data_IF_605717941796
#
_entry.id   IF_605717941796
#
_cell.length_a   1.000
_cell.length_b   1.000
_cell.length_c   1.000
_cell.angle_alpha   90.00
_cell.angle_beta   90.00
_cell.angle_gamma   90.00
#
_symmetry.space_group_name_H-M   'P 1'
#
loop_
_entity.id
_entity.type
_entity.pdbx_description
1 polymer ?
#
# COMPACT_ATOMS: atom_id res chain seq x y z
N UNK A 1 -48.62 -24.28 11.16
CA UNK A 1 -48.46 -23.45 10.66
C UNK A 1 -48.27 -22.51 10.15
N UNK A 2 -47.31 -21.65 9.79
CA UNK A 2 -47.39 -20.00 9.66
C UNK A 2 -46.05 -19.52 8.95
N UNK A 3 -45.97 -19.30 7.54
CA UNK A 3 -45.07 -18.77 6.37
C UNK A 3 -44.16 -18.05 6.82
N UNK A 4 -43.24 -17.46 6.21
CA UNK A 4 -42.17 -16.82 5.21
C UNK A 4 -41.92 -15.33 6.08
N UNK A 5 -40.91 -15.03 6.21
CA UNK A 5 -40.22 -13.77 6.34
C UNK A 5 -39.26 -13.38 5.35
N UNK A 6 -38.97 -13.47 3.99
CA UNK A 6 -37.97 -13.05 3.29
C UNK A 6 -38.05 -11.42 3.28
N UNK A 7 -36.59 -10.90 3.05
CA UNK A 7 -36.78 -9.27 3.04
C UNK A 7 -36.12 -9.59 1.60
N UNK A 8 -36.48 -8.49 0.92
CA UNK A 8 -36.64 -7.61 -0.53
C UNK A 8 -35.67 -6.86 -0.16
N UNK A 9 -34.91 -7.23 -1.28
CA UNK A 9 -33.57 -6.19 -1.60
C UNK A 9 -34.21 -5.78 -3.15
N UNK A 10 -34.76 -4.99 -3.32
CA UNK A 10 -34.72 -4.28 -5.34
C UNK A 10 -33.67 -3.10 -5.26
N UNK A 11 -33.41 -3.40 -6.71
CA UNK A 11 -32.51 -3.10 -7.30
C UNK A 11 -32.50 -1.69 -7.42
N UNK A 12 -30.79 -0.43 -7.69
CA UNK A 12 -30.87 0.01 -8.92
C UNK A 12 -29.31 0.27 -9.10
N UNK A 13 -29.08 -0.02 -10.39
CA UNK A 13 -27.75 0.38 -11.07
C UNK A 13 -27.33 1.45 -10.99
N UNK A 14 -26.08 1.55 -10.76
CA UNK A 14 -25.19 2.46 -11.88
C UNK A 14 -23.79 1.74 -11.97
N UNK A 15 -23.25 2.06 -13.63
CA UNK A 15 -22.34 1.98 -14.51
C UNK A 15 -20.76 1.20 -13.78
N UNK A 16 -20.41 0.16 -14.07
CA UNK A 16 -19.26 0.04 -13.88
C UNK A 16 -18.83 -0.16 -15.09
N UNK A 17 -17.93 0.46 -15.73
CA UNK A 17 -17.10 0.59 -16.95
C UNK A 17 -15.87 -0.55 -16.96
N UNK A 18 -16.06 -1.66 -17.97
CA UNK A 18 -14.96 -2.15 -18.34
C UNK A 18 -13.51 -1.72 -18.61
N UNK A 19 -12.53 -2.27 -17.83
CA UNK A 19 -10.89 -2.22 -18.24
C UNK A 19 -10.59 -3.74 -18.56
N UNK A 20 -10.84 -4.11 -19.93
CA UNK A 20 -9.99 -5.26 -20.18
C UNK A 20 -8.22 -4.76 -20.98
N UNK A 21 -7.90 -5.35 -20.42
CA UNK A 21 -6.37 -5.90 -21.57
C UNK A 21 -4.93 -5.62 -20.39
N UNK A 22 -3.78 -6.23 -20.24
CA UNK A 22 -3.15 -7.12 -21.00
C UNK A 22 -2.51 -8.11 -20.38
N UNK A 23 -2.70 -9.61 -20.38
CA UNK A 23 -1.48 -10.27 -19.64
C UNK A 23 -0.75 -10.87 -20.64
N UNK A 24 0.57 -10.38 -20.89
CA UNK A 24 1.17 -10.99 -22.08
C UNK A 24 1.78 -12.18 -21.46
N UNK A 25 1.32 -13.12 -22.44
CA UNK A 25 1.64 -14.94 -21.98
C UNK A 25 3.00 -14.85 -22.85
N UNK A 26 3.88 -15.04 -22.27
CA UNK A 26 5.54 -15.52 -22.92
C UNK A 26 5.45 -16.49 -22.74
N UNK A 27 5.26 -17.62 -23.84
CA UNK A 27 5.37 -19.09 -24.31
C UNK A 27 7.39 -19.12 -24.30
N UNK A 28 7.44 -20.49 -24.43
CA UNK A 28 8.77 -21.05 -25.29
C UNK A 28 9.70 -21.45 -24.07
N UNK A 29 10.43 -22.38 -24.40
CA UNK A 29 10.13 -23.79 -24.75
C UNK A 29 10.90 -24.72 -24.12
N UNK A 30 10.08 -26.32 -24.16
CA UNK A 30 10.97 -27.32 -24.21
C UNK A 30 11.82 -28.02 -24.45
N UNK A 31 13.23 -28.31 -24.21
CA UNK A 31 14.22 -28.81 -24.89
C UNK A 31 15.07 -29.86 -23.98
N UNK A 32 14.96 -30.84 -24.02
CA UNK A 32 16.06 -32.02 -23.82
C UNK A 32 17.44 -31.78 -23.70
N UNK A 33 18.02 -32.01 -22.87
CA UNK A 33 19.55 -32.21 -22.96
C UNK A 33 20.09 -33.83 -23.92
N UNK A 34 20.16 -34.22 -25.28
CA UNK A 34 21.29 -35.29 -25.71
C UNK A 34 22.46 -34.92 -25.40
N UNK A 35 23.28 -35.36 -24.30
CA UNK A 35 24.72 -35.43 -24.56
C UNK A 35 25.28 -35.97 -25.78
N UNK A 36 26.47 -35.12 -26.48
CA UNK A 36 27.52 -35.51 -26.96
C UNK A 36 28.73 -34.72 -27.28
N UNK A 37 29.94 -34.64 -26.10
CA UNK A 37 30.94 -34.70 -27.20
C UNK A 37 31.53 -32.89 -27.26
N UNK A 38 32.09 -32.11 -26.45
CA UNK A 38 32.77 -31.18 -26.11
C UNK A 38 34.43 -30.92 -26.08
N UNK A 39 34.58 -30.63 -27.58
CA UNK A 39 36.33 -30.60 -28.11
C UNK A 39 36.64 -29.43 -27.08
N UNK A 40 37.96 -29.61 -27.07
CA UNK A 40 38.74 -28.90 -26.43
C UNK A 40 38.98 -27.69 -26.49
N UNK A 41 38.51 -27.08 -27.74
CA UNK A 41 38.20 -25.57 -28.45
C UNK A 41 37.27 -25.03 -27.72
N UNK A 42 36.35 -25.47 -27.44
CA UNK A 42 35.04 -24.99 -26.75
C UNK A 42 35.37 -24.40 -25.49
N UNK A 43 36.21 -25.50 -24.69
CA UNK A 43 36.62 -24.55 -23.22
C UNK A 43 37.50 -23.20 -23.65
N UNK A 44 38.37 -22.93 -24.52
CA UNK A 44 38.93 -21.73 -24.24
C UNK A 44 38.39 -20.49 -25.00
N UNK A 45 37.40 -21.07 -25.41
CA UNK A 45 36.37 -19.85 -26.36
C UNK A 45 35.77 -19.56 -24.47
N UNK A 46 34.82 -20.30 -24.00
CA UNK A 46 34.15 -19.86 -23.05
C UNK A 46 35.16 -19.45 -21.95
N UNK A 47 36.41 -19.73 -21.38
CA UNK A 47 37.73 -18.90 -20.66
C UNK A 47 37.75 -17.67 -20.97
N UNK A 48 38.06 -17.18 -22.26
CA UNK A 48 37.71 -15.76 -22.90
C UNK A 48 36.91 -14.99 -22.86
N UNK A 49 35.43 -15.84 -22.82
CA UNK A 49 34.10 -15.30 -23.00
C UNK A 49 33.99 -14.77 -21.47
N UNK A 50 34.65 -15.48 -20.77
CA UNK A 50 34.56 -14.99 -19.30
C UNK A 50 35.20 -13.94 -18.34
N UNK A 51 36.36 -13.87 -18.98
CA UNK A 51 37.37 -13.31 -18.45
C UNK A 51 37.21 -12.00 -19.27
N UNK A 52 36.58 -11.52 -20.34
CA UNK A 52 35.75 -10.86 -20.68
C UNK A 52 34.66 -9.78 -19.99
N UNK A 53 33.62 -10.86 -19.52
CA UNK A 53 32.81 -10.42 -18.75
C UNK A 53 32.90 -9.83 -17.12
N UNK A 54 33.98 -10.62 -17.00
CA UNK A 54 34.78 -10.12 -15.69
C UNK A 54 35.27 -8.47 -15.98
N UNK A 55 36.11 -8.55 -16.67
CA UNK A 55 36.83 -7.36 -16.96
C UNK A 55 36.15 -6.27 -17.09
N UNK A 56 34.56 -6.31 -18.08
CA UNK A 56 33.59 -5.36 -17.88
C UNK A 56 32.70 -4.95 -16.86
N UNK A 57 32.93 -5.87 -16.32
CA UNK A 57 31.94 -5.59 -14.51
C UNK A 57 32.74 -5.00 -13.54
N UNK A 58 34.07 -5.27 -13.47
CA UNK A 58 34.79 -4.27 -12.93
C UNK A 58 35.68 -2.77 -13.07
N UNK A 59 34.74 -2.72 -14.60
CA UNK A 59 35.52 -0.87 -15.47
C UNK A 59 33.67 -0.36 -14.82
N UNK A 60 32.37 -1.11 -15.14
CA UNK A 60 30.92 -0.40 -15.26
C UNK A 60 30.68 -0.52 -13.47
N UNK A 61 30.96 -1.25 -12.88
CA UNK A 61 30.32 -1.54 -11.16
C UNK A 61 30.77 -0.26 -10.53
N UNK A 62 32.02 0.77 -10.89
CA UNK A 62 32.19 2.07 -9.80
C UNK A 62 31.49 3.02 -10.51
N UNK A 63 31.35 3.09 -11.60
CA UNK A 63 30.39 3.95 -12.61
C UNK A 63 28.99 3.74 -12.20
N UNK A 64 28.38 2.49 -11.82
CA UNK A 64 26.89 2.70 -11.60
C UNK A 64 26.63 2.89 -9.98
N UNK A 65 27.80 2.79 -9.63
CA UNK A 65 27.83 2.97 -7.76
C UNK A 65 28.19 4.60 -7.69
N UNK A 66 28.60 4.93 -8.47
CA UNK A 66 28.77 6.80 -8.63
C UNK A 66 27.78 7.67 -8.85
N UNK A 67 26.64 6.54 -10.32
CA UNK A 67 25.35 7.18 -10.26
C UNK A 67 24.12 7.33 -9.63
N UNK A 68 23.93 5.85 -8.84
CA UNK A 68 22.94 5.56 -7.65
C UNK A 68 22.87 6.78 -6.65
N UNK A 69 24.42 7.30 -6.33
CA UNK A 69 24.25 8.28 -5.36
C UNK A 69 24.59 9.50 -6.07
N UNK A 70 24.02 9.83 -7.09
CA UNK A 70 23.57 11.02 -7.06
C UNK A 70 22.39 11.03 -7.48
N UNK A 71 21.67 9.79 -7.68
CA UNK A 71 20.45 9.15 -7.91
C UNK A 71 19.55 9.85 -7.02
N UNK A 72 20.28 9.59 -5.68
CA UNK A 72 19.01 10.10 -4.47
C UNK A 72 19.11 11.16 -4.12
N UNK A 73 19.81 12.00 -4.30
CA UNK A 73 19.72 13.43 -4.54
C UNK A 73 18.59 14.04 -5.56
N UNK A 74 18.80 13.55 -6.49
CA UNK A 74 17.89 14.27 -7.31
C UNK A 74 16.22 13.11 -7.28
N UNK A 75 16.31 11.88 -6.92
CA UNK A 75 15.07 11.61 -5.96
C UNK A 75 13.95 12.02 -5.41
N UNK A 76 14.77 13.05 -4.19
CA UNK A 76 14.25 13.59 -3.26
C UNK A 76 14.29 15.26 -3.64
N UNK A 77 14.49 15.24 -4.32
CA UNK A 77 14.31 17.03 -5.06
C UNK A 77 13.14 16.77 -6.11
N UNK A 78 13.11 15.58 -6.96
CA UNK A 78 11.92 15.04 -7.71
C UNK A 78 10.84 14.86 -6.93
N UNK A 79 10.26 14.13 -5.87
CA UNK A 79 9.79 14.06 -4.81
C UNK A 79 9.21 15.28 -4.06
N UNK A 80 10.08 16.67 -3.40
CA UNK A 80 10.28 17.74 -3.42
C UNK A 80 9.79 18.81 -4.26
N UNK A 81 10.19 18.12 -5.27
CA UNK A 81 8.84 19.37 -6.70
C UNK A 81 7.70 18.77 -6.86
N UNK A 82 6.92 17.36 -6.58
CA UNK A 82 5.82 17.05 -6.78
C UNK A 82 5.09 17.28 -5.47
N UNK A 83 5.19 17.07 -4.06
CA UNK A 83 4.65 17.95 -2.98
C UNK A 83 4.78 18.98 -3.27
N UNK A 84 5.81 19.86 -3.69
CA UNK A 84 5.12 21.38 -3.54
C UNK A 84 3.99 22.13 -5.33
N UNK A 85 4.31 21.16 -6.29
CA UNK A 85 3.50 21.12 -7.23
C UNK A 85 1.92 20.59 -6.95
N UNK A 86 1.61 19.53 -5.91
CA UNK A 86 0.57 18.88 -5.15
C UNK A 86 -0.10 20.27 -3.71
N UNK A 87 0.92 20.51 -3.94
CA UNK A 87 0.50 21.73 -2.40
C UNK A 87 -0.22 23.31 -3.25
N UNK A 88 0.51 23.53 -4.51
CA UNK A 88 -0.22 24.58 -5.36
C UNK A 88 -0.94 24.27 -5.89
N UNK A 89 -1.54 23.24 -6.19
CA UNK A 89 -2.80 22.76 -7.09
C UNK A 89 -4.02 22.86 -5.56
N UNK A 90 -3.42 22.34 -4.28
CA UNK A 90 -4.35 22.35 -3.47
C UNK A 90 -4.46 23.75 -2.84
N UNK A 91 -3.52 24.94 -2.81
CA UNK A 91 -4.01 25.75 -2.44
C UNK A 91 -4.59 26.69 -3.91
N UNK A 92 -3.95 26.85 -4.46
CA UNK A 92 -4.81 27.10 -6.00
C UNK A 92 -6.29 26.90 -5.85
N UNK A 93 -6.78 25.41 -5.73
CA UNK A 93 -8.00 25.13 -5.73
C UNK A 93 -8.91 25.55 -4.24
N UNK A 94 -8.49 25.14 -3.57
CA UNK A 94 -8.99 26.85 -1.96
C UNK A 94 -9.20 28.18 -2.43
N UNK A 95 -7.98 28.21 -2.70
CA UNK A 95 -8.37 29.81 -3.31
C UNK A 95 -9.43 30.18 -4.37
N UNK A 96 -9.72 29.31 -5.47
CA UNK A 96 -10.71 29.21 -6.05
C UNK A 96 -11.94 29.23 -5.72
N UNK A 97 -11.96 27.93 -4.48
CA UNK A 97 -12.75 27.05 -4.09
C UNK A 97 -13.54 28.72 -3.01
N UNK A 98 -12.82 29.39 -2.16
CA UNK A 98 -12.81 29.96 -1.74
C UNK A 98 -13.43 31.98 -2.31
N UNK A 99 -12.89 31.74 -3.46
CA UNK A 99 -13.40 33.01 -4.31
C UNK A 99 -15.03 32.65 -4.26
N UNK A 100 -15.41 31.88 -5.42
CA UNK A 100 -16.64 31.09 -5.70
C UNK A 100 -17.03 31.37 -4.93
N UNK A 101 -16.83 30.90 -3.49
CA UNK A 101 -17.84 30.62 -2.13
C UNK A 101 -18.12 32.39 -1.94
N UNK A 102 -17.38 33.20 -1.76
CA UNK A 102 -17.21 34.10 -1.34
C UNK A 102 -18.14 35.01 -2.56
N UNK A 103 -18.09 34.99 -4.29
CA UNK A 103 -19.05 35.10 -5.04
C UNK A 103 -20.69 35.13 -4.94
N UNK A 104 -20.56 33.96 -4.71
CA UNK A 104 -22.07 33.19 -4.17
C UNK A 104 -22.72 33.91 -2.97
N UNK A 105 -21.54 34.27 -1.85
CA UNK A 105 -22.14 34.80 -0.81
C UNK A 105 -22.62 36.19 -0.89
N UNK A 106 -22.11 37.03 -1.69
CA UNK A 106 -21.82 38.14 -2.39
C UNK A 106 -23.46 38.36 -3.14
N UNK A 107 -23.68 37.42 -4.19
CA UNK A 107 -24.44 37.38 -5.17
C UNK A 107 -26.32 36.79 -4.24
N UNK A 108 -25.68 35.86 -2.91
CA UNK A 108 -26.95 35.78 -2.56
C UNK A 108 -27.37 36.97 -1.40
N UNK A 109 -26.44 37.53 -1.15
CA UNK A 109 -26.71 38.91 0.14
C UNK A 109 -27.42 39.85 -1.14
N UNK A 110 -26.92 39.89 -1.88
CA UNK A 110 -27.12 41.16 -3.07
C UNK A 110 -28.39 40.93 -3.47
N UNK A 111 -28.81 39.42 -4.02
CA UNK A 111 -30.11 38.76 -4.32
C UNK A 111 -31.02 38.67 -3.12
N UNK A 112 -30.92 38.69 -2.23
CA UNK A 112 -31.56 38.96 -1.10
C UNK A 112 -32.20 40.33 -0.41
N UNK A 113 -31.14 41.06 -0.92
CA UNK A 113 -31.65 43.02 -0.88
C UNK A 113 -31.86 43.12 -1.57
N UNK A 114 -32.08 42.99 -2.95
CA UNK A 114 -32.90 43.40 -3.94
C UNK A 114 -34.38 42.84 -4.43
N UNK A 115 -34.43 41.70 -3.22
CA UNK A 115 -36.20 40.70 -3.14
C UNK A 115 -36.42 41.12 -2.52
N UNK A 116 -36.13 41.90 -1.52
CA UNK A 116 -36.74 42.12 -0.50
C UNK A 116 -36.73 43.73 0.27
N UNK A 117 -37.26 44.78 0.19
CA UNK A 117 -36.86 45.82 0.71
C UNK A 117 -37.50 45.41 2.63
N UNK A 118 -38.47 45.05 2.51
CA UNK A 118 -39.01 44.60 4.08
C UNK A 118 -38.03 43.74 4.73
N UNK A 119 -37.25 42.80 3.87
CA UNK A 119 -35.97 41.96 5.02
C UNK A 119 -34.79 42.67 5.50
N UNK A 120 -34.25 43.77 4.65
CA UNK A 120 -33.52 44.40 5.29
C UNK A 120 -34.21 45.05 6.11
N UNK A 121 -35.62 45.51 6.72
CA UNK A 121 -36.02 46.59 8.01
C UNK A 121 -36.12 45.32 9.04
N UNK A 122 -36.58 44.15 8.76
CA UNK A 122 -36.65 43.19 9.82
C UNK A 122 -35.23 43.04 10.16
N UNK A 123 -34.21 42.42 9.66
CA UNK A 123 -32.96 42.32 9.85
C UNK A 123 -32.09 43.48 10.76
N UNK A 124 -32.78 45.15 10.77
CA UNK A 124 -32.46 45.67 11.66
C UNK A 124 -33.41 45.83 12.73
N UNK A 125 -34.42 45.17 12.90
CA UNK A 125 -35.12 45.20 13.96
C UNK A 125 -34.84 43.45 14.78
N UNK A 126 -34.54 42.55 14.46
CA UNK A 126 -34.01 41.11 15.06
C UNK A 126 -32.46 41.46 15.63
N UNK A 127 -31.52 42.60 15.42
CA UNK A 127 -30.60 42.78 16.02
C UNK A 127 -31.03 44.06 17.79
N UNK A 128 -32.15 44.27 18.36
CA UNK A 128 -32.55 44.85 19.24
C UNK A 128 -33.81 44.26 20.28
N UNK A 129 -32.97 43.65 21.13
CA UNK A 129 -33.83 43.85 22.21
C UNK A 129 -35.09 42.08 22.31
N UNK A 130 -34.07 41.22 23.55
CA UNK A 130 -35.15 41.19 24.06
C UNK A 130 -35.30 41.05 25.77
N UNK A 131 -36.12 40.50 26.78
CA UNK A 131 -37.01 40.87 27.60
C UNK A 131 -37.12 42.12 28.52
N UNK A 132 -37.77 42.70 28.97
CA UNK A 132 -38.02 43.49 30.58
C UNK A 132 -39.36 43.31 30.60
N UNK A 133 -40.39 42.83 31.67
CA UNK A 133 -41.70 42.96 32.09
C UNK A 133 -42.55 44.21 31.96
N UNK A 134 -43.62 44.50 32.10
CA UNK A 134 -44.51 45.75 31.84
C UNK A 134 -44.64 46.13 33.50
N UNK A 135 -44.70 47.41 33.91
CA UNK A 135 -45.25 48.02 34.98
C UNK A 135 -45.86 49.71 34.81
N UNK A 136 -46.67 49.68 34.71
CA UNK A 136 -47.68 50.94 34.55
C UNK A 136 -46.80 52.24 34.97
N UNK A 137 -46.50 53.32 33.83
CA UNK A 137 -47.55 54.82 33.97
C UNK A 137 -46.67 55.15 32.53
N UNK A 138 -48.37 56.27 32.22
CA UNK A 138 -48.20 56.73 30.49
C UNK A 138 -47.49 58.01 30.90
N UNK A 139 -46.56 58.56 29.86
CA UNK A 139 -46.55 59.48 29.47
C UNK A 139 -46.44 59.80 27.86
N UNK A 140 -46.96 59.69 26.81
CA UNK A 140 -46.70 58.90 25.12
C UNK A 140 -45.91 60.02 25.22
N UNK A 141 -44.72 59.14 24.16
CA UNK A 141 -43.97 59.95 23.37
C UNK A 141 -43.90 58.52 22.00
N UNK A 142 -44.71 59.04 21.06
CA UNK A 142 -44.53 58.16 19.69
C UNK A 142 -43.57 57.91 18.78
N UNK A 143 -43.42 56.60 17.86
CA UNK A 143 -42.03 56.91 17.03
C UNK A 143 -42.44 57.78 15.95
N UNK A 144 -41.23 58.24 15.60
CA UNK A 144 -41.39 58.99 14.23
C UNK A 144 -41.15 58.24 13.35
N UNK A 145 -42.38 58.24 12.18
CA UNK A 145 -42.62 57.18 11.21
C UNK A 145 -42.02 58.46 10.61
N UNK A 146 -41.26 58.36 9.45
CA UNK A 146 -40.53 58.96 8.00
C UNK A 146 -41.70 59.06 6.65
N UNK A 147 -42.68 58.77 6.99
CA UNK A 147 -43.36 58.26 5.95
C UNK A 147 -44.73 59.25 5.62
N UNK A 148 -45.60 60.08 6.39
CA UNK A 148 -46.41 61.08 6.11
C UNK A 148 -45.89 62.29 5.17
N UNK A 149 -46.05 62.55 4.23
CA UNK A 149 -46.39 63.33 2.89
C UNK A 149 -46.96 64.27 4.35
N UNK A 150 -45.99 65.38 4.83
CA UNK A 150 -46.50 66.87 5.23
C UNK A 150 -47.42 67.40 4.49
N UNK A 151 -48.64 67.58 4.03
CA UNK A 151 -49.33 68.51 3.29
C UNK A 151 -48.48 69.72 3.78
N UNK A 152 -48.20 70.27 3.01
CA UNK A 152 -47.41 71.60 3.35
C UNK A 152 -48.18 72.72 2.95
N UNK A 153 -49.97 72.47 3.55
CA UNK A 153 -50.82 72.99 3.38
C UNK A 153 -51.51 73.36 5.09
N UNK A 154 -51.17 72.71 5.94
CA UNK A 154 -51.96 72.86 6.62
C UNK A 154 -51.03 74.01 8.23
N UNK A 155 -50.02 74.69 7.17
CA UNK A 155 -49.65 75.84 8.51
C UNK A 155 -49.89 77.67 7.64
N UNK A 156 -49.80 77.26 6.39
CA UNK A 156 -50.10 78.69 5.54
C UNK A 156 -50.75 79.93 5.77
N UNK A 157 -51.90 78.73 6.13
CA UNK A 157 -53.58 79.67 5.99
C UNK A 157 -53.80 81.25 7.21
N UNK A 158 -53.04 81.37 8.46
CA UNK A 158 -52.83 82.49 9.25
C UNK A 158 -52.15 83.49 8.30
N UNK A 159 -51.91 83.75 7.15
CA UNK A 159 -52.05 85.33 6.67
C UNK A 159 -52.98 86.02 6.56
N UNK A 160 -53.77 86.78 6.90
CA UNK A 160 -54.22 87.79 7.01
C UNK A 160 -54.14 87.90 5.20
N UNK A 161 -55.04 88.82 4.70
CA UNK A 161 -54.72 89.39 3.34
C UNK A 161 -53.62 90.28 3.63
N UNK A 162 -52.47 89.98 2.69
CA UNK A 162 -51.40 91.11 2.59
C UNK A 162 -52.31 92.50 1.62
N UNK A 163 -52.12 93.02 2.94
CA UNK A 163 -52.06 94.74 2.38
C UNK A 163 -50.61 95.03 2.63
N UNK A 164 -50.32 95.08 0.96
CA UNK A 164 -49.10 95.83 1.00
C UNK A 164 -49.00 97.06 1.74
N UNK A 165 -48.54 97.08 2.67
CA UNK A 165 -48.56 98.46 3.26
C UNK A 165 -47.62 99.25 2.75
N UNK A 166 -48.22 100.41 2.35
CA UNK A 166 -47.57 101.01 1.23
C UNK A 166 -46.52 101.95 1.64
N UNK A 167 -45.92 101.89 3.06
CA UNK A 167 -44.54 102.23 3.40
C UNK A 167 -43.95 101.34 4.93
N UNK A 168 -43.50 100.31 3.97
CA UNK A 168 -42.71 99.46 5.54
C UNK A 168 -41.43 100.73 5.37
N UNK A 169 -41.15 101.48 6.73
CA UNK A 169 -40.59 102.62 6.95
C UNK A 169 -39.11 101.86 6.78
N UNK A 170 -38.16 102.39 6.10
CA UNK A 170 -36.88 101.91 6.21
C UNK A 170 -36.45 101.53 7.58
N UNK A 171 -36.75 102.11 9.12
CA UNK A 171 -36.10 101.56 10.30
C UNK A 171 -36.81 99.84 10.14
N UNK A 172 -38.35 99.63 9.57
CA UNK A 172 -38.64 98.27 9.78
C UNK A 172 -38.01 97.49 9.11
N UNK A 173 -37.74 97.36 7.54
CA UNK A 173 -37.03 96.70 6.92
C UNK A 173 -35.31 96.84 7.63
N UNK A 174 -34.48 97.88 8.32
CA UNK A 174 -33.11 97.44 8.78
C UNK A 174 -33.55 96.20 9.94
N UNK A 175 -34.90 96.79 11.02
CA UNK A 175 -34.68 95.11 11.90
C UNK A 175 -35.38 94.04 11.43
N UNK A 176 -35.95 94.07 9.99
CA UNK A 176 -36.37 92.74 9.77
C UNK A 176 -34.86 92.17 9.22
N UNK A 177 -34.02 92.77 9.13
CA UNK A 177 -32.61 92.76 8.29
C UNK A 177 -31.60 92.27 9.40
N UNK A 178 -31.88 92.66 10.34
CA UNK A 178 -30.97 92.35 11.60
C UNK A 178 -31.16 90.74 12.26
N UNK A 179 -32.74 90.84 12.32
CA UNK A 179 -33.45 89.86 12.73
C UNK A 179 -32.96 88.24 11.92
N UNK A 180 -33.32 88.67 10.53
CA UNK A 180 -32.51 87.68 9.68
C UNK A 180 -31.10 87.28 9.78
N UNK A 181 -30.41 88.40 10.02
CA UNK A 181 -29.15 88.06 10.53
C UNK A 181 -29.14 86.97 11.44
N UNK A 182 -29.10 87.66 12.71
CA UNK A 182 -29.52 87.18 13.90
C UNK A 182 -30.06 85.28 13.50
N UNK A 183 -31.02 85.33 13.19
CA UNK A 183 -31.58 83.94 12.66
C UNK A 183 -30.51 82.98 11.84
N UNK A 184 -30.04 83.56 11.21
CA UNK A 184 -28.70 82.66 9.93
C UNK A 184 -28.07 82.44 11.06
N UNK A 185 -27.37 83.44 11.91
CA UNK A 185 -26.57 83.28 13.28
C UNK A 185 -26.60 81.90 13.94
N UNK A 186 -27.94 81.92 14.44
CA UNK A 186 -28.42 81.09 15.43
C UNK A 186 -28.78 79.63 14.39
N UNK A 187 -28.86 79.66 13.18
CA UNK A 187 -29.07 78.23 12.15
C UNK A 187 -27.60 77.94 12.10
N UNK A 188 -26.99 78.35 11.95
CA UNK A 188 -25.33 78.24 11.58
C UNK A 188 -24.73 77.67 13.12
N UNK A 189 -25.41 78.37 14.48
CA UNK A 189 -24.71 77.77 15.32
C UNK A 189 -25.46 76.07 15.85
N UNK A 190 -26.37 76.17 15.94
CA UNK A 190 -27.04 74.32 16.02
C UNK A 190 -26.83 73.85 14.80
N UNK A 191 -26.71 73.79 13.56
CA UNK A 191 -26.03 73.43 12.72
C UNK A 191 -24.19 72.67 13.16
N UNK A 192 -23.56 74.16 13.22
CA UNK A 192 -22.41 73.65 13.89
C UNK A 192 -22.57 72.33 15.10
N UNK A 193 -23.21 72.37 15.92
CA UNK A 193 -23.12 71.62 17.31
C UNK A 193 -23.56 70.58 17.08
N UNK A 194 -25.04 70.52 15.78
CA UNK A 194 -25.19 69.20 15.56
C UNK A 194 -24.14 68.30 14.69
N UNK A 195 -23.45 69.32 13.82
CA UNK A 195 -22.31 68.39 12.90
C UNK A 195 -21.16 67.67 14.20
N UNK A 196 -20.65 68.49 14.76
CA UNK A 196 -20.52 67.85 15.83
C UNK A 196 -20.27 66.76 16.87
N UNK A 197 -22.15 66.65 17.11
CA UNK A 197 -22.21 65.86 17.78
C UNK A 197 -22.40 64.59 17.48
N UNK A 198 -22.96 64.48 15.45
CA UNK A 198 -22.64 63.40 14.78
C UNK A 198 -21.48 62.80 14.75
N UNK A 199 -20.18 63.96 14.79
CA UNK A 199 -19.17 63.39 14.20
C UNK A 199 -18.12 62.73 15.74
N UNK A 200 -18.53 63.11 17.08
CA UNK A 200 -19.02 62.62 18.22
C UNK A 200 -19.36 61.34 18.22
N UNK A 201 -20.24 61.31 17.99
CA UNK A 201 -21.30 59.71 17.91
C UNK A 201 -20.60 58.99 17.00
N UNK A 202 -20.03 59.18 15.62
CA UNK A 202 -19.46 58.15 14.59
C UNK A 202 -17.89 57.80 15.16
N UNK A 203 -17.23 59.04 16.08
CA UNK A 203 -16.27 58.36 16.35
C UNK A 203 -16.55 57.45 17.16
N UNK A 204 -17.61 57.07 18.32
CA UNK A 204 -18.00 56.58 19.79
C UNK A 204 -18.06 55.30 19.03
N UNK A 205 -19.23 55.27 17.77
CA UNK A 205 -19.24 53.93 17.00
C UNK A 205 -18.12 53.28 16.25
N UNK A 206 -17.13 54.13 15.88
CA UNK A 206 -16.08 53.43 15.47
C UNK A 206 -15.01 52.95 16.55
N UNK A 207 -15.51 53.19 17.66
CA UNK A 207 -14.30 53.01 19.16
C UNK A 207 -14.93 51.35 19.20
N UNK A 208 -16.20 51.20 19.20
CA UNK A 208 -16.94 50.50 19.85
C UNK A 208 -17.13 49.11 18.58
N UNK A 209 -16.44 49.89 17.41
CA UNK A 209 -16.84 48.19 15.85
C UNK A 209 -15.69 48.14 15.89
N UNK A 210 -14.35 48.91 16.27
CA UNK A 210 -12.98 48.26 16.59
C UNK A 210 -12.77 47.47 18.12
N UNK A 211 -13.42 47.07 18.96
CA UNK A 211 -13.54 46.75 20.38
C UNK A 211 -13.93 45.65 19.68
N UNK A 212 -15.17 45.55 19.36
CA UNK A 212 -15.78 44.24 18.80
C UNK A 212 -15.06 43.56 17.80
N UNK A 213 -14.03 43.85 16.81
CA UNK A 213 -13.54 43.44 16.03
C UNK A 213 -12.35 42.56 16.99
N UNK A 214 -11.67 43.15 17.62
CA UNK A 214 -10.46 42.80 18.17
C UNK A 214 -10.94 41.28 18.98
N UNK A 215 -12.53 41.49 19.85
CA UNK A 215 -12.82 40.28 20.13
C UNK A 215 -13.21 39.72 19.52
N UNK A 216 -13.40 39.50 17.91
CA UNK A 216 -13.70 38.66 17.33
C UNK A 216 -12.27 38.54 16.78
N UNK A 217 -11.23 38.54 16.47
CA UNK A 217 -10.50 38.06 16.12
C UNK A 217 -9.40 37.17 17.08
N UNK A 218 -9.53 38.09 18.32
CA UNK A 218 -8.97 36.74 19.81
C UNK A 218 -9.78 35.61 19.91
N UNK A 219 -11.03 35.62 19.83
CA UNK A 219 -11.84 34.17 19.01
C UNK A 219 -11.22 33.10 18.10
N UNK A 220 -11.23 34.12 16.96
CA UNK A 220 -10.96 33.48 15.88
C UNK A 220 -9.43 32.61 16.19
N UNK A 221 -8.53 33.72 16.77
CA UNK A 221 -7.04 32.87 16.51
C UNK A 221 -7.07 31.79 17.84
N UNK A 222 -7.68 31.88 18.81
CA UNK A 222 -8.08 30.71 19.84
C UNK A 222 -8.72 29.29 19.40
N UNK A 223 -9.88 29.62 18.59
CA UNK A 223 -10.29 28.62 17.83
C UNK A 223 -8.97 27.86 16.76
N UNK A 224 -8.47 28.84 15.94
CA UNK A 224 -7.21 28.61 15.13
C UNK A 224 -6.19 28.00 15.85
N UNK A 225 -5.48 27.87 17.36
CA UNK A 225 -4.66 27.30 18.09
C UNK A 225 -5.57 25.86 18.33
N UNK A 226 -6.50 26.05 18.41
CA UNK A 226 -7.29 24.78 19.39
C UNK A 226 -7.67 23.97 17.77
N UNK A 227 -7.75 23.95 16.78
CA UNK A 227 -7.81 23.26 15.39
C UNK A 227 -6.04 22.91 15.47
N UNK A 228 -5.17 23.84 15.88
CA UNK A 228 -4.01 23.08 15.18
C UNK A 228 -3.58 21.99 16.32
N UNK A 229 -4.35 22.18 17.77
CA UNK A 229 -3.67 21.12 18.43
C UNK A 229 -4.64 20.37 18.30
N UNK A 230 -5.31 19.54 17.95
CA UNK A 230 -6.38 18.56 17.87
C UNK A 230 -5.96 17.97 16.46
N UNK A 231 -5.60 18.77 15.68
CA UNK A 231 -4.85 18.23 14.01
C UNK A 231 -3.47 17.60 14.48
N UNK A 232 -2.88 18.60 15.29
CA UNK A 232 -1.13 17.51 15.89
C UNK A 232 -1.47 16.32 16.54
N UNK A 233 -2.73 16.11 17.34
CA UNK A 233 -2.76 15.53 18.58
C UNK A 233 -3.57 14.27 17.41
N UNK A 234 -4.12 14.32 16.56
CA UNK A 234 -4.86 13.32 15.55
C UNK A 234 -3.44 12.52 14.88
N UNK A 235 -3.19 13.74 14.51
CA UNK A 235 -1.60 13.23 13.42
C UNK A 235 -1.14 12.41 14.13
N UNK A 236 -0.50 12.33 15.59
CA UNK A 236 0.65 11.65 16.49
C UNK A 236 -0.67 10.40 16.82
N UNK A 237 -1.47 10.56 17.31
CA UNK A 237 -2.38 9.13 17.24
C UNK A 237 -1.82 8.34 15.92
N UNK A 238 -2.41 9.14 14.73
CA UNK A 238 -2.32 8.16 13.41
C UNK A 238 -1.05 7.75 13.12
N UNK A 239 0.03 8.44 14.00
CA UNK A 239 1.54 7.97 13.82
C UNK A 239 1.66 7.21 14.66
N UNK A 240 1.19 7.06 15.90
CA UNK A 240 1.09 5.64 17.07
C UNK A 240 0.49 4.66 16.26
N UNK A 241 -0.09 4.52 15.89
CA UNK A 241 -1.09 3.74 15.55
C UNK A 241 -0.26 2.97 14.34
N UNK A 242 0.30 3.49 13.17
CA UNK A 242 1.18 3.00 12.21
C UNK A 242 2.37 2.57 12.70
N UNK A 243 2.93 3.22 13.74
CA UNK A 243 4.32 2.47 14.56
C UNK A 243 3.62 1.35 15.11
N UNK A 244 3.10 1.09 15.95
CA UNK A 244 2.32 -0.41 16.23
C UNK A 244 2.25 -1.11 14.94
N UNK A 245 1.43 -0.71 14.37
CA UNK A 245 1.34 -1.87 12.99
C UNK A 245 2.38 -2.24 12.36
N UNK A 246 3.49 -1.11 12.63
CA UNK A 246 4.82 -1.84 11.78
C UNK A 246 5.49 -2.82 12.72
N UNK A 247 5.16 -2.06 14.12
CA UNK A 247 6.21 -3.17 15.23
C UNK A 247 5.54 -4.52 15.06
N UNK A 248 4.16 -5.03 14.89
CA UNK A 248 3.26 -5.99 15.20
C UNK A 248 4.32 -6.76 13.77
N UNK A 249 3.87 -5.93 12.12
CA UNK A 249 4.18 -6.66 11.32
C UNK A 249 5.27 -7.27 11.03
N UNK A 250 6.99 -6.34 11.93
CA UNK A 250 8.05 -6.77 12.29
C UNK A 250 8.07 -8.12 13.21
N UNK A 251 7.36 -8.36 14.21
CA UNK A 251 7.20 -9.55 14.87
C UNK A 251 6.89 -10.62 13.87
N UNK A 252 6.02 -10.46 12.99
CA UNK A 252 5.05 -11.47 12.18
C UNK A 252 6.09 -11.82 11.55
N UNK A 253 6.72 -10.71 10.97
CA UNK A 253 8.02 -11.26 9.79
C UNK A 253 9.01 -12.37 10.43
N UNK A 254 9.33 -11.68 11.69
CA UNK A 254 10.39 -12.28 12.41
C UNK A 254 10.25 -14.01 12.71
N UNK A 255 9.04 -13.84 13.45
CA UNK A 255 8.65 -15.07 13.57
C UNK A 255 8.20 -16.02 12.38
N UNK A 256 7.78 -15.53 11.10
CA UNK A 256 7.58 -16.28 10.17
C UNK A 256 9.15 -16.96 8.95
N UNK A 257 10.12 -16.09 9.31
CA UNK A 257 11.23 -16.41 9.22
C UNK A 257 12.06 -17.69 10.31
N UNK A 258 11.57 -17.66 11.49
CA UNK A 258 11.87 -18.88 12.20
C UNK A 258 11.38 -20.06 11.65
N UNK A 259 9.76 -19.85 12.18
CA UNK A 259 9.02 -21.38 11.52
C UNK A 259 9.57 -21.62 10.07
N UNK A 260 10.26 -20.81 9.28
CA UNK A 260 11.04 -21.25 8.01
C UNK A 260 12.36 -22.05 8.02
N UNK A 261 12.66 -21.38 9.12
CA UNK A 261 14.19 -21.63 9.99
C UNK A 261 14.43 -23.30 10.26
N UNK A 262 13.01 -23.74 11.15
CA UNK A 262 12.69 -24.88 11.96
C UNK A 262 11.78 -25.83 10.99
N UNK A 263 11.64 -25.45 9.31
CA UNK A 263 10.94 -26.09 8.85
C UNK A 263 12.36 -26.87 7.45
N UNK A 264 12.85 -25.62 7.36
CA UNK A 264 14.36 -25.87 7.01
C UNK A 264 15.19 -27.17 7.37
N UNK A 265 15.56 -26.83 8.56
CA UNK A 265 15.76 -27.78 9.41
C UNK A 265 15.66 -29.20 9.56
N UNK A 266 14.14 -29.43 9.21
CA UNK A 266 13.29 -30.44 9.67
C UNK A 266 13.16 -30.92 8.19
N UNK A 267 13.48 -30.73 7.03
CA UNK A 267 13.55 -30.82 5.75
C UNK A 267 14.97 -31.89 5.84
N UNK A 268 15.97 -30.86 6.35
CA UNK A 268 17.44 -31.30 5.83
C UNK A 268 17.52 -32.59 6.89
N UNK A 269 16.70 -32.86 7.90
CA UNK A 269 16.98 -33.94 8.88
C UNK A 269 16.24 -35.29 8.08
N UNK A 270 15.17 -34.72 7.42
CA UNK A 270 14.41 -36.36 6.38
C UNK A 270 15.13 -36.56 5.32
N UNK A 271 16.02 -35.45 4.79
CA UNK A 271 16.61 -35.81 3.60
C UNK A 271 18.02 -36.17 3.86
N UNK A 272 18.34 -36.43 5.31
CA UNK A 272 19.86 -37.25 5.93
C UNK A 272 19.25 -38.67 6.20
N UNK A 273 18.15 -39.33 7.06
CA UNK A 273 17.22 -39.73 7.31
C UNK A 273 16.76 -40.78 5.64
N UNK A 274 16.07 -39.80 4.82
CA UNK A 274 15.82 -40.90 3.55
C UNK A 274 17.36 -41.63 3.24
N UNK A 275 18.13 -40.32 3.21
CA UNK A 275 19.34 -40.76 2.33
C UNK A 275 20.33 -41.58 3.11
N UNK A 276 20.30 -41.90 4.58
CA UNK A 276 20.60 -43.20 5.38
C UNK A 276 19.89 -44.37 5.06
N UNK A 277 18.60 -44.13 4.52
CA UNK A 277 17.63 -45.10 4.00
C UNK A 277 18.24 -46.07 2.87
N UNK A 278 18.17 -44.75 1.49
CA UNK A 278 18.68 -45.42 0.41
C UNK A 278 20.23 -45.98 0.80
N UNK A 279 21.19 -45.40 0.92
CA UNK A 279 22.29 -46.02 1.72
C UNK A 279 22.27 -47.62 2.11
N UNK A 280 21.56 -47.85 3.16
CA UNK A 280 20.92 -49.22 4.12
C UNK A 280 20.65 -50.14 2.70
N UNK A 281 19.64 -49.48 2.07
CA UNK A 281 19.31 -50.33 0.69
C UNK A 281 20.07 -51.05 0.03
N UNK A 282 20.79 -49.74 -0.40
CA UNK A 282 21.94 -50.33 -1.72
C UNK A 282 22.72 -51.35 -1.21
N UNK A 283 23.12 -51.32 0.25
CA UNK A 283 24.13 -52.11 1.05
C UNK A 283 23.46 -53.43 1.00
N UNK A 284 22.35 -53.68 1.23
CA UNK A 284 21.24 -54.67 1.49
C UNK A 284 21.64 -55.42 0.01
N UNK A 285 21.15 -54.67 -0.93
CA UNK A 285 21.34 -55.24 -2.34
C UNK A 285 22.59 -55.93 -2.39
N UNK A 286 23.81 -54.85 -2.66
CA UNK A 286 24.71 -55.24 -2.80
C UNK A 286 25.55 -56.73 -2.11
N UNK A 287 24.86 -56.63 -0.58
CA UNK A 287 24.94 -57.93 -0.19
C UNK A 287 24.42 -59.19 -0.27
N UNK A 288 22.80 -58.99 -1.36
CA UNK A 288 22.22 -60.15 -1.67
C UNK A 288 23.09 -60.49 -3.02
N UNK A 289 23.57 -59.12 -4.08
CA UNK A 289 24.14 -59.58 -5.33
C UNK A 289 25.73 -60.60 -4.91
N UNK A 290 26.21 -60.34 -3.63
CA UNK A 290 27.38 -60.87 -3.32
C UNK A 290 27.31 -62.37 -2.70
N UNK A 291 25.82 -62.22 -2.41
CA UNK A 291 25.24 -63.70 -1.97
C UNK A 291 25.56 -64.71 -2.47
N UNK A 292 24.21 -64.30 -3.95
CA UNK A 292 24.16 -64.98 -5.73
C UNK A 292 25.65 -65.28 -6.02
N UNK A 293 26.30 -63.95 -6.11
CA UNK A 293 27.63 -64.44 -6.73
C UNK A 293 28.64 -65.67 -6.17
N UNK A 294 28.49 -65.38 -4.51
CA UNK A 294 29.21 -67.04 -3.58
C UNK A 294 28.74 -67.83 -4.20
N UNK A 295 26.97 -67.95 -4.25
CA UNK A 295 26.28 -69.09 -4.46
C UNK A 295 26.79 -69.50 -5.89
N UNK A 296 26.59 -69.02 -6.97
CA UNK A 296 27.14 -69.37 -8.20
C UNK A 296 28.54 -70.14 -8.63
N UNK A 297 29.41 -69.41 -7.45
CA UNK A 297 30.93 -69.79 -7.43
C UNK A 297 30.92 -71.20 -7.44
N UNK A 298 30.17 -71.45 -6.05
CA UNK A 298 29.76 -72.68 -5.61
C UNK A 298 29.10 -74.07 -6.40
N UNK A 299 28.15 -73.82 -7.16
CA UNK A 299 27.56 -73.93 -7.81
C UNK A 299 28.47 -74.77 -9.08
N UNK A 300 29.47 -73.75 -9.82
CA UNK A 300 30.08 -73.30 -10.65
C UNK A 300 31.12 -74.66 -9.74
N UNK A 301 32.04 -74.35 -9.23
CA UNK A 301 32.60 -75.29 -8.62
C UNK A 301 31.98 -77.27 -8.90
N UNK A 302 30.91 -77.28 -8.24
CA UNK A 302 30.11 -78.78 -7.80
C UNK A 302 29.91 -78.84 -8.98
N UNK A 303 29.54 -78.46 -10.67
CA UNK A 303 29.56 -78.90 -11.60
C UNK A 303 30.94 -78.92 -11.99
N UNK A 304 32.03 -78.29 -11.75
CA UNK A 304 33.29 -78.46 -12.61
C UNK A 304 33.92 -79.80 -11.94
N UNK A 305 33.74 -79.95 -10.94
CA UNK A 305 33.88 -81.46 -9.97
C UNK A 305 33.27 -82.75 -10.72
N UNK A 306 32.17 -82.37 -11.27
CA UNK A 306 31.23 -83.42 -11.78
C UNK A 306 31.45 -83.69 -13.37
N UNK A 307 32.09 -82.84 -14.12
CA UNK A 307 32.43 -82.75 -15.61
C UNK A 307 34.26 -82.86 -14.95
N UNK A 308 34.88 -83.04 -14.31
CA UNK A 308 36.12 -83.86 -14.31
C UNK A 308 35.84 -85.15 -13.98
N UNK A 309 35.14 -85.53 -12.46
CA UNK A 309 34.72 -87.07 -13.00
C UNK A 309 34.32 -87.96 -13.62
N UNK A 310 33.33 -86.79 -14.68
CA UNK A 310 32.88 -87.40 -16.02
C UNK A 310 34.27 -87.87 -16.51
N UNK A 311 34.85 -86.84 -17.08
CA UNK A 311 36.70 -87.41 -17.66
C UNK A 311 37.13 -88.21 -17.24
N UNK A 312 37.29 -88.45 -16.04
CA UNK A 312 38.12 -89.44 -15.31
C UNK A 312 37.64 -90.90 -15.43
N UNK A 313 35.96 -91.11 -15.63
CA UNK A 313 35.36 -92.04 -16.39
C UNK A 313 35.70 -92.58 -17.83
N UNK A 314 35.35 -91.15 -18.66
CA UNK A 314 35.85 -91.34 -19.91
C UNK A 314 37.21 -91.74 -20.31
N UNK A 315 38.33 -91.24 -19.55
CA UNK A 315 39.73 -91.77 -19.72
C UNK A 315 39.80 -93.49 -19.18
N UNK A 316 38.74 -93.52 -18.10
CA UNK A 316 39.22 -95.63 -17.76
C UNK A 316 38.18 -95.93 -18.56
N UNK A 317 37.74 -95.66 -19.43
CA UNK A 317 36.88 -96.41 -20.49
C UNK A 317 37.42 -96.63 -21.86
N UNK A 318 38.42 -94.94 -22.01
CA UNK A 318 39.24 -95.53 -23.02
C UNK A 318 40.37 -96.09 -23.19
N UNK A 319 41.14 -96.19 -22.11
CA UNK A 319 41.70 -97.56 -21.45
C UNK A 319 41.68 -99.03 -21.37
N UNK A 320 40.31 -99.05 -20.98
CA UNK A 320 39.41 -100.32 -21.39
C UNK A 320 39.45 -100.50 -22.51
N UNK A 321 39.09 -99.69 -23.56
CA UNK A 321 39.01 -100.16 -24.94
C UNK A 321 40.24 -100.31 -25.63
N UNK A 322 41.41 -99.55 -25.39
CA UNK A 322 42.48 -99.59 -25.80
C UNK A 322 43.13 -100.93 -24.94
N UNK A 323 43.06 -101.09 -23.70
CA UNK A 323 43.72 -102.75 -23.51
C UNK A 323 42.30 -103.95 -23.88
N UNK A 324 41.35 -103.68 -24.51
CA UNK A 324 40.44 -105.13 -25.12
C UNK A 324 41.17 -104.95 -26.29
N UNK A 325 41.28 -103.56 -26.96
CA UNK A 325 42.08 -103.33 -28.97
C UNK A 325 43.50 -104.48 -28.79
N UNK A 326 44.38 -104.08 -27.33
CA UNK A 326 45.71 -104.93 -27.52
C UNK A 326 45.66 -106.22 -27.66
N UNK A 327 44.44 -106.53 -27.10
CA UNK A 327 44.25 -107.86 -26.61
C UNK A 327 43.32 -108.97 -28.22
N UNK A 328 42.48 -107.68 -28.56
CA UNK A 328 41.93 -108.22 -30.03
C UNK A 328 42.86 -108.35 -30.81
N UNK A 329 44.33 -107.35 -31.01
CA UNK A 329 45.59 -107.59 -32.03
C UNK A 329 46.30 -108.68 -31.56
N UNK A 330 46.52 -109.29 -29.91
CA UNK A 330 47.13 -110.42 -29.67
C UNK A 330 46.46 -111.77 -29.88
N UNK A 331 44.97 -112.03 -30.33
CA UNK A 331 44.28 -113.02 -30.84
C UNK A 331 43.72 -113.58 -30.00
N UNK A 332 43.33 -113.19 -29.05
CA UNK A 332 42.80 -113.11 -27.76
C UNK A 332 43.36 -113.60 -26.27
N UNK A 333 44.62 -113.28 -26.42
CA UNK A 333 45.79 -113.86 -24.92
C UNK A 333 45.63 -112.50 -24.52
N UNK A 334 45.64 -112.62 -23.16
CA UNK A 334 46.33 -111.35 -22.32
C UNK A 334 47.15 -110.80 -21.95
N UNK A 335 47.76 -109.97 -22.10
CA UNK A 335 49.31 -109.63 -21.61
C UNK A 335 49.57 -110.31 -20.20
N UNK A 336 50.60 -111.10 -20.09
CA UNK A 336 50.88 -111.62 -18.57
C UNK A 336 51.14 -110.53 -17.62
N UNK A 337 50.74 -109.11 -17.30
CA UNK A 337 49.94 -108.35 -16.48
C UNK A 337 48.77 -108.45 -15.70
N UNK A 338 47.41 -108.51 -16.80
CA UNK A 338 46.32 -109.09 -16.06
C UNK A 338 45.55 -107.29 -16.68
N UNK A 339 44.21 -107.72 -16.36
CA UNK A 339 43.80 -106.44 -16.44
C UNK A 339 43.93 -105.57 -16.01
N UNK A 340 44.31 -103.50 -16.80
CA UNK A 340 44.26 -102.91 -16.30
C UNK A 340 43.50 -102.25 -14.90
N UNK A 341 43.70 -102.84 -13.59
CA UNK A 341 43.42 -101.77 -12.53
C UNK A 341 42.96 -100.72 -12.76
N UNK A 342 41.46 -100.79 -12.54
CA UNK A 342 40.41 -99.31 -12.92
C UNK A 342 41.09 -98.66 -11.59
N UNK A 343 41.99 -96.82 -12.10
CA UNK A 343 41.96 -95.75 -11.34
C UNK A 343 40.42 -95.25 -10.54
N UNK A 344 39.48 -96.02 -10.34
CA UNK A 344 38.56 -95.81 -9.51
C UNK A 344 38.71 -95.22 -8.04
N UNK A 345 39.98 -95.17 -7.76
CA UNK A 345 40.27 -95.28 -5.86
C UNK A 345 40.93 -93.84 -5.70
N UNK A 346 40.80 -92.59 -6.12
CA UNK A 346 41.02 -91.33 -5.80
C UNK A 346 40.25 -90.18 -6.46
N UNK A 347 39.13 -90.54 -5.77
CA UNK A 347 37.78 -89.19 -5.77
C UNK A 347 38.65 -88.66 -4.63
N UNK A 348 38.93 -87.25 -4.67
CA UNK A 348 39.46 -86.88 -3.50
C UNK A 348 38.22 -86.10 -2.96
N UNK A 349 37.69 -86.61 -1.79
CA UNK A 349 36.67 -86.24 -0.46
C UNK A 349 37.02 -84.57 -0.55
N UNK A 350 35.31 -83.80 -1.00
CA UNK A 350 35.79 -82.55 -0.78
C UNK A 350 35.64 -81.85 0.81
N UNK A 351 36.72 -81.65 1.11
CA UNK A 351 36.70 -81.36 3.10
C UNK A 351 35.60 -80.12 2.75
N UNK A 352 34.69 -80.49 3.33
CA UNK A 352 33.68 -79.29 4.02
C UNK A 352 34.31 -79.25 5.12
N UNK A 353 34.69 -77.88 4.99
CA UNK A 353 35.27 -76.93 6.18
C UNK A 353 34.11 -76.59 6.48
N UNK A 354 33.06 -77.03 7.60
CA UNK A 354 32.55 -76.63 8.28
C UNK A 354 33.03 -75.32 9.32
N UNK A 355 32.79 -73.87 8.39
CA UNK A 355 33.38 -73.06 9.59
C UNK A 355 32.19 -72.62 10.76
N UNK A 356 32.52 -72.94 11.58
CA UNK A 356 31.90 -72.74 12.95
C UNK A 356 31.54 -71.41 13.04
N UNK A 357 30.03 -71.25 12.88
CA UNK A 357 29.58 -69.78 13.51
C UNK A 357 30.11 -69.59 14.60
N UNK A 358 30.72 -68.85 15.19
CA UNK A 358 31.00 -67.59 16.25
C UNK A 358 30.23 -67.25 17.00
N UNK A 359 29.61 -67.54 17.94
CA UNK A 359 28.59 -66.71 18.80
C UNK A 359 28.78 -64.99 19.13
#
# INVERSE_FOLDING_TARGET
MRSKGHPVIESRHIGGGMVVSSFERISMPSQEPSQRGTSWTSRRLQLLSLAALACATLIAAPLVLSASRSGQEGAVLAQKAESKARFDQLSSNLLGGLEKAMDSSVDTHVKAVLKSPAKAQMLAQAAGAAPIAPRDEQLAMTPYNPSVPVTAAAGYHRLLPFDPHPYVTQTQLDRLLAEKSELSRKRQAILRTLRMRRQAAAAKAAKDATELDKIRLERAVEAAKKRQLENAESAARVASAKMRQAAIAKQQAIHAAEVARERQRQLEYMRAVNHARYVRAANQDQAADAADDMQYQQDKSVVDAKLQGYLAQERDLLHKIAAVEQVARHGGRWPEGGMPVSESAAVPTPHFAMAQKGA
#
